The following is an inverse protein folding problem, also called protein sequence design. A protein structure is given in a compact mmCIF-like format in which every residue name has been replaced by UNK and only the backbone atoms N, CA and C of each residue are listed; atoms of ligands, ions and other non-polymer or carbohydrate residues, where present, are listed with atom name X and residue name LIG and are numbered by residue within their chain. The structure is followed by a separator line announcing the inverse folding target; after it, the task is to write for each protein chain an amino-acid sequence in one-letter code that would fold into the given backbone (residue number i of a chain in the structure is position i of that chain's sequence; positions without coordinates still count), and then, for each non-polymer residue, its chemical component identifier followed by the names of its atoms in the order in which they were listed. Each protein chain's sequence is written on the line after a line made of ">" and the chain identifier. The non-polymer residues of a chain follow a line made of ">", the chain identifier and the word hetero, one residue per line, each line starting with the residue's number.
data_IF_709382258365
#
_entry.id   IF_709382258365
#
_cell.length_a   1.000
_cell.length_b   1.000
_cell.length_c   1.000
_cell.angle_alpha   90.00
_cell.angle_beta   90.00
_cell.angle_gamma   90.00
#
_symmetry.space_group_name_H-M   'P 1'
#
loop_
_entity.id
_entity.type
_entity.pdbx_description
1 polymer ?
#
# COMPACT_ATOMS: atom_id res chain seq x y z
N UNK A 1 -20.69 11.98 -8.95
CA UNK A 1 -19.99 12.98 -7.80
C UNK A 1 -20.91 13.78 -6.99
N UNK A 2 -21.20 13.36 -5.72
CA UNK A 2 -21.97 13.75 -4.84
C UNK A 2 -20.99 14.78 -4.71
N UNK A 3 -21.73 16.51 -4.66
CA UNK A 3 -20.97 17.41 -4.08
C UNK A 3 -21.67 17.58 -2.72
N UNK A 4 -21.14 18.01 -1.88
CA UNK A 4 -21.60 18.56 -0.10
C UNK A 4 -22.36 19.57 -1.18
N UNK A 5 -23.01 20.59 0.44
CA UNK A 5 -24.02 21.64 0.40
C UNK A 5 -22.94 22.65 0.13
N UNK A 6 -21.22 22.65 0.21
CA UNK A 6 -21.09 23.51 -0.16
C UNK A 6 -19.93 23.45 -1.82
N UNK A 7 -20.45 22.47 -2.37
CA UNK A 7 -19.68 22.57 -4.15
C UNK A 7 -18.37 21.40 -3.67
N UNK A 8 -17.91 21.19 -2.57
CA UNK A 8 -16.94 20.52 -2.41
C UNK A 8 -17.11 18.61 -3.09
N UNK A 9 -16.08 18.43 -3.67
CA UNK A 9 -16.13 16.75 -4.25
C UNK A 9 -15.51 16.18 -2.69
N UNK A 10 -16.81 15.12 -2.41
CA UNK A 10 -16.30 14.58 -0.73
C UNK A 10 -15.42 13.47 -1.58
N UNK A 11 -14.34 12.75 -0.81
CA UNK A 11 -13.71 11.71 -1.14
C UNK A 11 -14.22 10.68 -1.16
N UNK A 12 -14.04 9.68 -1.72
CA UNK A 12 -14.11 8.64 -1.70
C UNK A 12 -13.26 7.51 -1.77
N UNK A 13 -13.78 6.78 -0.22
CA UNK A 13 -13.00 6.13 0.59
C UNK A 13 -13.86 4.78 0.89
N UNK A 14 -12.28 3.61 0.62
CA UNK A 14 -12.74 2.48 0.29
C UNK A 14 -12.39 1.45 1.80
N UNK A 15 -12.91 1.23 2.82
CA UNK A 15 -12.52 0.85 4.03
C UNK A 15 -12.80 -1.05 3.85
N UNK A 16 -11.82 -1.69 4.35
CA UNK A 16 -11.89 -3.31 3.77
C UNK A 16 -11.58 -3.67 5.51
N UNK A 17 -12.17 -4.21 6.07
CA UNK A 17 -11.79 -5.16 7.37
C UNK A 17 -13.16 -6.38 7.69
N UNK A 18 -12.36 -7.64 8.26
CA UNK A 18 -13.49 -8.66 8.07
C UNK A 18 -14.60 -8.73 9.36
N UNK A 19 -13.90 -7.59 10.40
CA UNK A 19 -15.48 -7.32 11.50
C UNK A 19 -15.79 -5.98 10.59
N UNK A 20 -17.05 -6.83 9.86
CA UNK A 20 -18.51 -5.64 9.93
C UNK A 20 -18.97 -4.46 10.77
N UNK A 21 -19.00 -4.55 11.78
CA UNK A 21 -19.65 -4.11 12.94
C UNK A 21 -18.78 -2.27 13.11
N UNK A 22 -17.24 -2.82 13.34
CA UNK A 22 -15.83 -2.05 13.25
C UNK A 22 -16.21 -1.04 11.93
N UNK A 23 -16.45 -1.44 10.30
CA UNK A 23 -16.75 -0.88 9.33
C UNK A 23 -17.92 -0.22 9.35
N UNK A 24 -18.92 -0.92 9.89
CA UNK A 24 -20.37 0.17 10.39
C UNK A 24 -20.18 1.58 10.89
N UNK A 25 -19.27 1.02 12.06
CA UNK A 25 -19.33 2.43 13.00
C UNK A 25 -18.10 3.18 12.67
N UNK A 26 -17.25 3.05 12.02
CA UNK A 26 -16.41 3.76 10.93
C UNK A 26 -16.97 4.30 10.05
N UNK A 27 -17.87 4.04 9.07
CA UNK A 27 -18.63 4.79 7.93
C UNK A 27 -19.89 5.74 9.03
N UNK A 28 -20.31 5.22 9.78
CA UNK A 28 -21.01 6.20 10.48
C UNK A 28 -20.71 7.09 11.37
N UNK A 29 -19.33 7.06 11.38
CA UNK A 29 -18.35 8.22 12.57
C UNK A 29 -18.33 9.11 11.22
N UNK A 30 -17.71 8.84 10.22
CA UNK A 30 -17.14 9.58 9.38
C UNK A 30 -17.70 9.89 7.83
N UNK A 31 -19.00 9.75 7.54
CA UNK A 31 -19.54 9.58 6.35
C UNK A 31 -20.07 11.54 6.49
N UNK A 32 -20.35 12.00 7.19
CA UNK A 32 -19.84 13.73 6.86
C UNK A 32 -19.01 14.39 6.40
N UNK A 33 -17.59 13.82 6.22
CA UNK A 33 -16.36 13.98 5.85
C UNK A 33 -15.80 13.29 4.40
N UNK A 34 -16.84 12.42 4.18
CA UNK A 34 -16.34 11.36 2.71
C UNK A 34 -17.39 10.50 2.42
N UNK A 35 -17.44 10.03 1.26
CA UNK A 35 -18.08 9.25 0.98
C UNK A 35 -17.51 7.61 1.39
N UNK A 36 -17.99 7.15 2.16
CA UNK A 36 -17.42 5.70 2.84
C UNK A 36 -17.62 4.29 2.50
N UNK A 37 -17.50 3.55 1.42
CA UNK A 37 -17.57 2.42 1.25
C UNK A 37 -17.08 1.21 1.82
N UNK A 38 -17.94 0.27 2.22
CA UNK A 38 -17.37 -0.87 3.18
C UNK A 38 -17.21 -1.94 2.78
N UNK A 39 -16.02 -2.86 2.69
CA UNK A 39 -16.27 -4.32 2.04
C UNK A 39 -15.69 -5.03 3.42
N UNK A 40 -16.12 -6.15 3.39
CA UNK A 40 -15.26 -7.26 4.59
C UNK A 40 -14.92 -8.27 3.63
N UNK A 41 -15.20 -8.61 2.49
CA UNK A 41 -14.28 -9.30 1.30
C UNK A 41 -13.44 -9.22 0.47
N UNK A 42 -12.31 -9.90 0.27
CA UNK A 42 -11.16 -9.20 -0.36
C UNK A 42 -11.46 -9.25 -1.83
N UNK A 43 -12.53 -10.37 -2.33
CA UNK A 43 -12.51 -10.07 -3.66
C UNK A 43 -13.32 -8.93 -4.56
N UNK A 44 -14.42 -8.63 -3.25
CA UNK A 44 -15.28 -7.09 -4.07
C UNK A 44 -14.64 -6.16 -3.92
N UNK A 45 -13.45 -5.80 -2.37
CA UNK A 45 -12.69 -4.56 -2.59
C UNK A 45 -11.35 -4.64 -3.15
N UNK A 46 -10.95 -5.89 -3.88
CA UNK A 46 -10.54 -5.72 -5.28
C UNK A 46 -11.26 -5.55 -6.24
N UNK A 47 -12.32 -5.95 -6.48
CA UNK A 47 -13.20 -5.31 -7.63
C UNK A 47 -13.57 -3.85 -7.61
N UNK A 48 -13.47 -2.81 -6.46
CA UNK A 48 -13.76 -1.62 -6.37
C UNK A 48 -12.77 -1.03 -6.48
N UNK A 49 -11.42 -1.17 -6.29
CA UNK A 49 -9.92 -0.77 -6.29
C UNK A 49 -9.84 -0.26 -8.32
N UNK A 50 -10.25 -1.20 -8.75
CA UNK A 50 -10.53 -1.08 -10.59
C UNK A 50 -11.75 -0.04 -11.06
N UNK A 51 -12.74 -0.01 -10.16
CA UNK A 51 -13.74 0.93 -10.81
C UNK A 51 -13.43 2.34 -11.34
N UNK A 52 -14.34 2.93 -12.18
CA UNK A 52 -14.16 3.93 -12.66
C UNK A 52 -15.33 5.17 -12.08
N UNK A 53 -14.75 5.93 -11.55
CA UNK A 53 -13.72 6.76 -11.03
C UNK A 53 -13.10 5.57 -9.65
N UNK A 54 -11.85 5.07 -9.74
CA UNK A 54 -11.01 4.49 -8.42
C UNK A 54 -11.18 5.21 -6.90
N UNK A 55 -11.48 4.42 -5.67
CA UNK A 55 -11.34 5.27 -4.89
C UNK A 55 -10.16 6.08 -4.63
N UNK A 56 -10.61 7.34 -3.77
CA UNK A 56 -9.27 8.18 -3.61
C UNK A 56 -8.06 7.60 -2.33
N UNK A 57 -8.88 6.83 -1.48
CA UNK A 57 -8.35 6.33 -0.26
C UNK A 57 -9.00 4.94 -0.36
N UNK A 58 -7.75 4.26 0.02
CA UNK A 58 -7.53 2.60 0.59
C UNK A 58 -8.14 2.90 1.79
N UNK A 59 -8.64 2.18 3.29
CA UNK A 59 -8.54 1.82 4.34
C UNK A 59 -8.69 0.60 4.85
N UNK A 60 -7.19 -0.36 4.90
CA UNK A 60 -7.44 -1.48 5.10
C UNK A 60 -6.74 -2.71 6.10
N UNK A 61 -7.35 -3.44 7.17
CA UNK A 61 -7.08 -4.03 7.83
C UNK A 61 -5.78 -5.12 7.57
N UNK A 62 -4.55 -5.20 8.11
CA UNK A 62 -3.90 -6.20 7.48
C UNK A 62 -3.93 -7.49 7.44
N UNK A 63 -5.00 -7.86 8.08
CA UNK A 63 -5.55 -9.07 8.14
C UNK A 63 -7.08 -9.14 8.15
N UNK A 64 -6.60 -9.75 6.90
CA UNK A 64 -8.17 -10.19 6.27
C UNK A 64 -8.81 -11.65 6.39
N UNK A 65 -8.71 -12.16 7.39
CA UNK A 65 -9.43 -13.70 6.94
C UNK A 65 -7.68 -14.13 6.37
N UNK A 66 -8.27 -14.94 5.21
CA UNK A 66 -7.29 -16.13 4.65
C UNK A 66 -6.35 -14.94 3.80
N UNK A 67 -6.75 -13.82 3.88
CA UNK A 67 -5.94 -12.75 3.09
C UNK A 67 -5.26 -11.34 4.10
N UNK A 68 -4.25 -10.71 2.89
CA UNK A 68 -3.94 -9.86 3.84
C UNK A 68 -4.29 -8.57 3.15
N UNK A 69 -4.12 -7.05 3.95
CA UNK A 69 -4.42 -6.02 3.16
C UNK A 69 -3.24 -5.68 2.56
N UNK A 70 -2.42 -6.66 2.68
CA UNK A 70 -1.15 -6.08 1.87
C UNK A 70 -1.44 -6.10 0.63
N UNK A 71 -1.81 -7.14 0.08
CA UNK A 71 -2.18 -7.37 -1.64
C UNK A 71 -3.28 -6.44 -1.89
N UNK A 72 -4.16 -6.06 -1.51
CA UNK A 72 -4.98 -4.55 -1.94
C UNK A 72 -3.96 -3.46 -2.25
N UNK A 73 -2.88 -3.17 -0.67
CA UNK A 73 -1.94 -2.39 -1.46
C UNK A 73 -1.36 -2.50 -2.86
N UNK A 74 -0.72 -3.61 -3.26
CA UNK A 74 -0.52 -3.36 -4.34
C UNK A 74 -0.70 -3.46 -5.30
N UNK A 75 -2.21 -3.86 -5.33
CA UNK A 75 -3.04 -3.73 -6.38
C UNK A 75 -3.45 -2.51 -6.52
N UNK A 76 -4.02 -1.16 -5.39
CA UNK A 76 -4.10 -0.15 -5.88
C UNK A 76 -2.68 0.87 -6.19
N UNK A 77 -1.51 0.22 -6.21
CA UNK A 77 -0.37 1.38 -6.45
C UNK A 77 0.19 0.60 -7.83
N UNK A 78 -1.03 -0.33 -8.31
CA UNK A 78 -0.59 -0.68 -9.85
C UNK A 78 -1.46 -0.36 -10.76
N UNK A 79 -2.74 0.23 -10.07
CA UNK A 79 -3.34 0.97 -10.82
C UNK A 79 -2.82 2.07 -11.62
N UNK A 80 -3.85 2.43 -12.71
CA UNK A 80 -3.28 3.27 -13.62
C UNK A 80 -3.46 5.01 -13.34
N UNK A 81 -4.66 5.21 -11.85
CA UNK A 81 -5.13 5.99 -10.92
C UNK A 81 -4.42 5.94 -9.82
N UNK A 82 -3.53 6.67 -9.00
CA UNK A 82 -2.89 5.84 -7.67
C UNK A 82 -3.46 6.33 -6.52
N UNK A 83 -4.36 5.17 -5.73
CA UNK A 83 -5.36 5.02 -4.54
C UNK A 83 -4.16 5.64 -3.29
N UNK A 84 -4.34 6.57 -2.65
CA UNK A 84 -3.57 6.45 -1.18
C UNK A 84 -4.37 5.47 -0.50
N UNK A 85 -3.07 4.70 -0.08
CA UNK A 85 -3.18 3.58 0.94
C UNK A 85 -3.08 3.41 2.92
N UNK A 86 -3.76 3.40 3.46
CA UNK A 86 -3.60 3.45 4.53
C UNK A 86 -4.18 1.67 5.44
N UNK A 87 -3.41 1.28 5.66
CA UNK A 87 -3.21 -0.28 6.50
C UNK A 87 -3.24 0.19 7.81
N UNK A 88 -3.76 -0.61 8.46
CA UNK A 88 -3.49 -0.66 10.39
C UNK A 88 -3.38 -2.27 10.63
N UNK A 89 -3.17 -1.81 11.73
CA UNK A 89 -3.31 -3.38 12.80
C UNK A 89 -2.62 -3.22 13.87
N UNK A 90 -2.52 -4.71 14.59
CA UNK A 90 -2.37 -4.58 16.23
C UNK A 90 -0.43 -4.33 16.10
N UNK A 91 -0.13 -3.46 16.86
CA UNK A 91 1.31 -3.30 16.94
C UNK A 91 2.25 -3.95 17.67
N UNK A 92 1.39 -5.26 18.69
CA UNK A 92 1.60 -6.13 19.67
C UNK A 92 1.92 -7.53 18.74
N UNK A 93 1.66 -7.52 17.20
CA UNK A 93 1.25 -8.47 16.77
C UNK A 93 2.66 -8.92 15.82
N UNK A 94 3.47 -9.53 16.37
CA UNK A 94 5.15 -9.61 15.06
C UNK A 94 4.55 -9.71 13.67
N UNK A 95 3.40 -10.38 13.32
CA UNK A 95 3.15 -10.83 11.91
C UNK A 95 2.63 -9.26 11.14
N UNK A 96 1.67 -8.58 12.14
CA UNK A 96 1.26 -7.24 11.82
C UNK A 96 2.47 -6.17 11.36
N UNK A 97 3.37 -6.34 12.66
CA UNK A 97 4.49 -5.21 11.69
C UNK A 97 5.53 -5.57 11.05
N UNK A 98 5.48 -7.21 10.72
CA UNK A 98 6.32 -7.20 9.32
C UNK A 98 5.34 -6.86 8.15
N UNK A 99 3.85 -6.99 8.15
CA UNK A 99 2.96 -6.13 7.21
C UNK A 99 2.75 -5.18 6.47
N UNK A 100 2.85 -4.18 8.43
CA UNK A 100 3.49 -3.01 7.85
C UNK A 100 4.51 -2.42 7.16
N UNK A 101 5.58 -2.90 7.88
CA UNK A 101 6.59 -2.12 7.09
C UNK A 101 6.48 -2.64 5.44
N UNK A 102 6.45 -4.55 5.01
CA UNK A 102 6.13 -3.88 3.74
C UNK A 102 5.07 -3.62 2.80
N UNK A 103 3.73 -3.02 3.46
CA UNK A 103 3.15 -2.30 3.31
C UNK A 103 3.86 -0.63 2.77
N UNK A 104 3.96 -0.27 3.73
CA UNK A 104 5.01 1.17 3.89
C UNK A 104 6.08 0.91 2.75
N UNK A 105 6.70 0.16 2.65
CA UNK A 105 7.93 0.06 1.59
C UNK A 105 6.86 0.03 0.09
N UNK A 106 5.90 -0.93 0.05
CA UNK A 106 5.30 -0.62 -1.30
C UNK A 106 4.38 0.73 -1.66
N UNK A 107 4.21 1.92 -0.31
CA UNK A 107 4.28 3.47 -0.83
C UNK A 107 2.56 3.26 0.36
N UNK A 108 2.54 2.40 1.22
CA UNK A 108 1.13 2.89 1.97
C UNK A 108 1.92 3.65 3.04
N UNK A 109 0.49 4.06 4.12
CA UNK A 109 0.98 4.38 5.08
C UNK A 109 0.18 3.18 6.21
N UNK A 110 1.01 3.78 7.41
CA UNK A 110 0.41 2.59 8.58
C UNK A 110 -0.01 3.24 9.72
N UNK A 111 -1.15 2.60 10.75
CA UNK A 111 -1.53 3.58 11.75
C UNK A 111 -2.15 2.07 12.97
N UNK A 112 -1.45 2.10 14.22
CA UNK A 112 -1.93 1.40 14.88
C UNK A 112 -3.25 1.32 14.87
N UNK A 113 -4.06 -0.11 15.09
CA UNK A 113 -5.64 0.03 15.29
C UNK A 113 -6.42 0.54 16.32
N UNK A 114 -5.56 1.04 16.94
CA UNK A 114 -6.25 1.95 18.46
C UNK A 114 -5.95 3.64 17.80
N UNK A 115 -5.04 3.95 16.89
CA UNK A 115 -5.03 5.34 16.55
C UNK A 115 -5.94 5.75 15.42
N UNK A 116 -6.06 4.66 14.43
CA UNK A 116 -6.73 4.88 13.08
C UNK A 116 -7.86 6.03 13.33
N UNK A 117 -9.16 6.06 14.29
CA UNK A 117 -10.00 6.45 14.21
C UNK A 117 -9.76 8.29 14.70
N UNK A 118 -8.63 8.22 15.33
CA UNK A 118 -8.04 9.84 15.45
C UNK A 118 -7.17 10.32 13.91
N UNK A 119 -6.62 9.12 13.84
CA UNK A 119 -5.65 9.71 12.22
C UNK A 119 -6.82 9.98 11.38
N UNK A 120 -7.78 8.73 10.92
CA UNK A 120 -8.29 8.71 9.36
C UNK A 120 -9.16 10.38 9.07
N UNK A 121 -9.45 11.37 9.75
CA UNK A 121 -9.57 12.70 9.39
C UNK A 121 -8.97 13.06 8.22
N UNK A 122 -7.45 13.33 9.08
CA UNK A 122 -6.44 13.82 8.79
C UNK A 122 -6.16 13.14 7.04
N UNK A 123 -6.30 11.95 6.53
CA UNK A 123 -5.98 11.04 5.25
C UNK A 123 -7.13 11.40 4.48
N UNK A 124 -8.60 11.50 5.11
CA UNK A 124 -9.70 11.76 4.40
C UNK A 124 -9.68 13.14 3.60
N UNK A 125 -8.78 14.01 4.52
CA UNK A 125 -8.35 16.00 3.99
C UNK A 125 -7.51 15.70 3.55
N UNK A 126 -6.70 14.30 3.04
CA UNK A 126 -5.46 14.64 2.48
C UNK A 126 -4.18 15.60 3.40
N UNK A 127 -4.47 15.77 4.24
CA UNK A 127 -3.31 16.29 5.00
C UNK A 127 -2.56 15.03 5.74
N UNK A 128 -1.52 14.35 4.67
CA UNK A 128 -0.99 13.60 4.33
C UNK A 128 0.59 13.39 5.72
N UNK A 129 0.51 12.36 6.53
CA UNK A 129 2.03 12.96 7.25
C UNK A 129 3.01 12.88 6.37
N UNK A 130 4.18 13.78 6.58
CA UNK A 130 5.23 13.67 5.95
C UNK A 130 5.94 12.51 6.36
N UNK A 131 6.21 11.92 4.69
CA UNK A 131 6.93 10.59 4.69
C UNK A 131 8.43 11.12 4.77
N UNK A 132 9.09 10.50 5.90
CA UNK A 132 10.57 11.25 6.62
C UNK A 132 11.49 10.55 5.38
N UNK A 133 11.75 11.36 4.56
CA UNK A 133 12.62 10.73 3.33
C UNK A 133 14.01 10.59 3.78
N UNK A 134 13.83 10.48 5.31
CA UNK A 134 15.96 9.93 6.21
C UNK A 134 15.15 8.43 6.78
N UNK A 135 14.15 8.18 6.72
CA UNK A 135 13.71 6.71 6.69
C UNK A 135 14.73 5.50 5.94
N UNK A 136 15.71 5.37 6.90
CA UNK A 136 16.75 4.30 6.31
C UNK A 136 16.61 2.80 5.65
N UNK A 137 15.12 2.92 5.74
CA UNK A 137 14.64 1.71 4.87
C UNK A 137 14.22 1.92 4.10
N UNK A 138 13.62 3.20 3.29
CA UNK A 138 13.75 3.34 1.82
C UNK A 138 14.52 3.43 0.99
N UNK A 139 14.37 1.99 0.46
CA UNK A 139 15.17 1.42 -0.50
C UNK A 139 15.11 2.24 -1.53
N UNK A 140 16.83 3.00 -2.29
CA UNK A 140 16.35 3.51 -3.20
C UNK A 140 16.14 2.96 -4.38
N UNK A 141 15.25 2.82 -4.67
CA UNK A 141 14.85 2.87 -6.24
C UNK A 141 15.67 2.58 -7.03
N UNK A 142 16.22 3.73 -7.31
CA UNK A 142 17.92 4.07 -7.70
C UNK A 142 19.03 3.37 -7.64
N UNK A 143 19.46 2.65 -6.59
CA UNK A 143 20.28 1.78 -5.86
C UNK A 143 19.94 0.31 -6.82
N UNK A 144 18.64 -0.37 -7.02
CA UNK A 144 18.10 -1.38 -7.06
C UNK A 144 19.06 -1.52 -8.97
N UNK A 145 18.49 -0.05 -9.69
CA UNK A 145 18.83 -0.67 -10.87
C UNK A 145 20.19 -0.83 -11.59
N UNK A 146 21.02 0.31 -10.58
CA UNK A 146 22.48 0.16 -11.04
C UNK A 146 23.66 -0.78 -10.91
N UNK A 147 23.12 -1.99 -10.55
CA UNK A 147 23.35 -3.20 -9.73
C UNK A 147 24.28 -4.22 -11.45
N UNK A 148 23.53 -4.01 -12.52
CA UNK A 148 23.53 -4.47 -13.63
C UNK A 148 24.21 -4.60 -14.68
N UNK A 149 25.30 -3.45 -14.66
CA UNK A 149 26.23 -3.22 -15.85
C UNK A 149 27.68 -3.15 -15.12
N UNK A 150 28.26 -4.04 -14.46
CA UNK A 150 29.67 -4.23 -13.50
C UNK A 150 30.27 -5.33 -14.01
N UNK A 151 29.12 -6.42 -13.76
CA UNK A 151 29.47 -7.62 -13.76
C UNK A 151 29.94 -8.51 -15.25
N UNK A 152 30.55 -8.06 -15.89
CA UNK A 152 31.54 -8.08 -17.25
C UNK A 152 31.91 -8.01 -17.92
N UNK A 153 33.06 -7.59 -16.67
CA UNK A 153 34.32 -8.21 -16.89
C UNK A 153 34.31 -9.80 -17.19
N UNK A 154 34.17 -10.46 -17.58
CA UNK A 154 34.69 -11.34 -18.66
C UNK A 154 36.40 -11.22 -18.80
N UNK A 155 36.96 -12.00 -17.87
CA UNK A 155 37.88 -12.22 -18.30
C UNK A 155 38.36 -13.07 -19.14
N UNK A 156 38.58 -12.57 -20.53
CA UNK A 156 38.90 -13.59 -21.76
C UNK A 156 39.89 -14.74 -21.14
N UNK A 157 39.90 -15.74 -20.63
CA UNK A 157 41.12 -16.74 -20.69
C UNK A 157 41.12 -16.86 -22.32
N UNK A 158 42.50 -16.03 -22.61
CA UNK A 158 43.16 -16.91 -23.70
C UNK A 158 43.49 -17.73 -23.27
N UNK A 159 43.05 -19.17 -23.86
CA UNK A 159 43.60 -20.30 -24.02
C UNK A 159 44.45 -20.05 -25.16
N UNK A 160 45.61 -20.36 -25.18
CA UNK A 160 46.95 -20.22 -26.30
C UNK A 160 46.66 -21.71 -26.73
N UNK A 161 47.13 -21.47 -28.13
CA UNK A 161 47.33 -23.24 -28.67
C UNK A 161 47.83 -23.88 -28.39
N UNK A 162 48.58 -23.99 -26.85
CA UNK A 162 49.63 -24.55 -26.45
C UNK A 162 48.90 -26.18 -25.64
N UNK A 163 48.14 -25.66 -25.25
CA UNK A 163 47.37 -26.37 -24.33
C UNK A 163 46.30 -27.47 -24.49
N UNK A 164 46.40 -27.97 -26.12
CA UNK A 164 45.51 -28.80 -27.02
C UNK A 164 46.43 -29.74 -27.30
N UNK A 165 47.57 -30.19 -27.30
CA UNK A 165 48.17 -31.30 -27.65
C UNK A 165 49.17 -31.34 -26.68
N UNK A 166 49.06 -32.51 -25.71
CA UNK A 166 49.19 -32.82 -24.95
C UNK A 166 50.19 -34.20 -25.56
N UNK A 167 51.63 -33.60 -25.76
CA UNK A 167 52.07 -35.59 -26.34
C UNK A 167 53.42 -35.04 -25.02
#
# INVERSE_FOLDING_TARGET
>A
MLRDQYGMVRRRVLAVDSHKKWLDALRERWSHLAEIEVCTEFSIARARLFEVPPPDLLVTNLRLGPFNGLHLVFLAQSATLPTVCLTYGAQSNPTDVALAREAQLAGAFYEASFKLLHALPAYIQNELPDRDRRDPMRSDRRSSFRGGRRATDVTEVRLTAHDILGV
#
